data_IF_798493914191
#
_entry.id   IF_798493914191
#
_cell.length_a   1.000
_cell.length_b   1.000
_cell.length_c   1.000
_cell.angle_alpha   90.00
_cell.angle_beta   90.00
_cell.angle_gamma   90.00
#
_symmetry.space_group_name_H-M   'P 1'
#
loop_
_entity.id
_entity.type
_entity.pdbx_description
1 polymer ?
#
# COMPACT_ATOMS: atom_id res chain seq x y z
N UNK A 1 12.35 -1.10 0.23
CA UNK A 1 11.48 -0.84 -1.30
C UNK A 1 11.28 0.73 -0.69
N UNK A 2 10.84 1.33 -1.40
CA UNK A 2 10.83 3.13 -1.68
C UNK A 2 9.36 3.51 -1.61
N UNK A 3 9.59 4.42 -1.47
CA UNK A 3 8.35 5.14 -1.69
C UNK A 3 7.02 5.16 -2.83
N UNK A 4 8.06 4.94 -4.19
CA UNK A 4 7.69 4.70 -5.49
C UNK A 4 7.14 4.04 -5.81
N UNK A 5 7.19 2.28 -4.77
CA UNK A 5 6.50 1.57 -4.31
C UNK A 5 4.83 1.38 -4.40
N UNK A 6 4.26 2.46 -3.66
CA UNK A 6 3.23 3.28 -2.85
C UNK A 6 2.49 4.08 -4.08
N UNK A 7 3.37 4.74 -5.06
CA UNK A 7 2.57 5.39 -6.68
C UNK A 7 2.54 4.09 -7.41
N UNK A 8 3.27 3.07 -7.32
CA UNK A 8 2.71 1.68 -8.50
C UNK A 8 1.42 1.10 -8.13
N UNK A 9 0.91 1.11 -6.39
CA UNK A 9 0.00 0.65 -5.83
C UNK A 9 -1.44 1.24 -6.38
N UNK A 10 -1.04 2.98 -6.33
CA UNK A 10 -1.76 3.79 -6.60
C UNK A 10 -2.56 3.29 -8.02
N UNK A 11 -1.59 3.31 -8.69
CA UNK A 11 -2.11 2.96 -9.99
C UNK A 11 -2.75 1.98 -10.58
N UNK A 12 -2.16 0.35 -9.72
CA UNK A 12 -3.00 -0.65 -9.76
C UNK A 12 -4.51 -0.82 -9.16
N UNK A 13 -4.61 0.07 -7.78
CA UNK A 13 -5.77 0.19 -7.23
C UNK A 13 -6.73 0.90 -7.83
N UNK A 14 -6.50 1.78 -9.15
CA UNK A 14 -7.25 2.92 -9.94
C UNK A 14 -7.64 2.02 -11.27
N UNK A 15 -6.82 1.10 -11.54
CA UNK A 15 -7.34 0.56 -12.95
C UNK A 15 -8.23 -0.34 -12.96
N UNK A 16 -9.18 -0.31 -13.62
CA UNK A 16 -10.60 -0.71 -14.08
C UNK A 16 -10.86 -2.28 -14.11
N UNK A 17 -9.72 -2.92 -14.45
CA UNK A 17 -9.27 -4.52 -14.95
C UNK A 17 -9.40 -5.29 -13.55
N UNK A 18 -9.67 -6.43 -13.82
CA UNK A 18 -9.74 -7.32 -12.07
C UNK A 18 -8.10 -8.05 -12.37
N UNK A 19 -7.74 -7.99 -12.97
CA UNK A 19 -5.55 -7.90 -13.36
C UNK A 19 -5.07 -7.45 -12.67
N UNK A 20 -5.57 -5.54 -13.02
CA UNK A 20 -5.06 -4.72 -12.21
C UNK A 20 -4.90 -4.80 -10.61
N UNK A 21 -6.80 -5.15 -10.38
CA UNK A 21 -6.98 -4.78 -9.21
C UNK A 21 -6.38 -6.32 -7.90
N UNK A 22 -5.73 -7.51 -8.79
CA UNK A 22 -5.89 -8.62 -7.95
C UNK A 22 -4.27 -8.56 -7.81
N UNK A 23 -3.27 -7.27 -9.03
CA UNK A 23 -2.10 -7.26 -8.72
C UNK A 23 -1.81 -6.53 -7.41
N UNK A 24 -2.67 -5.53 -7.06
CA UNK A 24 -2.56 -4.72 -6.09
C UNK A 24 -2.74 -5.31 -4.97
N UNK A 25 -3.70 -6.27 -4.97
CA UNK A 25 -3.88 -7.07 -3.71
C UNK A 25 -2.63 -7.82 -3.27
N UNK A 26 -2.35 -8.15 -4.32
CA UNK A 26 -0.90 -9.14 -4.63
C UNK A 26 0.28 -8.69 -3.87
N UNK A 27 0.54 -7.39 -4.23
CA UNK A 27 1.56 -6.71 -3.67
C UNK A 27 1.55 -5.83 -2.39
N UNK A 28 0.19 -5.77 -1.65
CA UNK A 28 -0.26 -5.40 -0.25
C UNK A 28 -0.13 -7.04 0.08
N UNK A 29 -0.42 -7.97 -0.01
CA UNK A 29 -0.02 -8.98 0.45
C UNK A 29 1.53 -9.18 0.86
N UNK A 30 2.24 -8.73 -0.04
CA UNK A 30 3.90 -8.71 0.00
C UNK A 30 4.27 -7.63 0.57
N UNK A 31 3.62 -6.59 1.01
CA UNK A 31 3.87 -5.28 1.82
C UNK A 31 3.99 -6.34 3.20
N UNK A 32 2.86 -6.54 3.83
CA UNK A 32 2.86 -7.47 4.98
C UNK A 32 3.93 -8.08 5.62
N UNK A 33 4.17 -9.33 4.48
CA UNK A 33 4.85 -9.65 4.72
C UNK A 33 6.37 -9.32 4.47
N UNK A 34 6.73 -8.08 4.49
CA UNK A 34 7.77 -7.50 4.30
C UNK A 34 8.21 -6.53 5.74
N UNK A 35 9.50 -7.13 6.32
CA UNK A 35 9.96 -6.58 7.49
C UNK A 35 9.79 -4.72 7.85
N UNK A 36 9.60 -4.41 6.66
CA UNK A 36 9.85 -2.92 6.80
C UNK A 36 8.83 -2.44 6.29
N UNK A 37 7.70 -3.14 5.45
CA UNK A 37 6.74 -2.98 4.82
C UNK A 37 5.57 -1.53 5.25
N UNK A 38 5.36 -2.06 7.03
CA UNK A 38 4.54 -1.28 7.68
C UNK A 38 5.29 0.00 7.94
N UNK A 39 6.67 0.00 7.52
CA UNK A 39 7.41 1.96 7.75
C UNK A 39 7.00 2.22 6.72
N UNK A 40 7.39 1.23 5.60
CA UNK A 40 6.57 2.60 4.00
C UNK A 40 5.41 3.13 4.15
N UNK A 41 4.63 1.91 4.45
CA UNK A 41 2.63 2.62 4.79
C UNK A 41 2.66 3.19 5.99
N UNK A 42 3.27 3.57 6.61
CA UNK A 42 3.08 4.68 7.91
C UNK A 42 4.41 6.15 7.51
N UNK A 43 4.60 6.36 6.59
CA UNK A 43 5.43 7.06 5.71
C UNK A 43 4.54 7.23 4.77
N UNK A 44 3.28 6.90 4.19
CA UNK A 44 2.85 6.87 3.80
C UNK A 44 1.15 7.98 4.22
N UNK A 45 1.24 7.90 5.16
CA UNK A 45 -0.03 9.53 6.23
C UNK A 45 0.96 10.28 6.40
N UNK A 46 2.36 10.59 6.68
CA UNK A 46 2.75 11.34 6.81
C UNK A 46 3.52 12.51 5.85
N UNK A 47 3.92 11.09 4.86
CA UNK A 47 4.18 12.41 4.05
C UNK A 47 2.72 12.87 2.92
N UNK A 48 3.27 14.21 2.07
CA UNK A 48 1.86 14.98 2.06
C UNK A 48 1.98 14.18 0.73
N UNK A 49 2.61 13.15 0.12
CA UNK A 49 2.63 12.44 -1.38
C UNK A 49 1.39 12.03 -1.62
N UNK A 50 0.50 11.24 -0.64
CA UNK A 50 -0.67 10.54 -0.82
C UNK A 50 -1.87 10.69 -0.02
N UNK A 51 -2.00 11.95 0.69
CA UNK A 51 -2.87 13.03 1.23
C UNK A 51 -4.24 12.84 0.30
N UNK A 52 -4.07 12.53 -1.37
CA UNK A 52 -5.18 12.45 -1.85
C UNK A 52 -5.41 11.40 -2.01
N UNK A 53 -4.94 10.28 -2.04
CA UNK A 53 -4.95 8.61 -2.74
C UNK A 53 -5.69 7.85 -1.56
N UNK A 54 -6.92 7.92 -1.33
CA UNK A 54 -7.51 6.93 -0.40
C UNK A 54 -7.33 5.81 -0.46
N UNK A 55 -7.50 5.17 -1.78
CA UNK A 55 -6.61 3.93 -2.16
C UNK A 55 -5.42 3.64 -1.43
N UNK A 56 -5.07 4.32 -1.55
CA UNK A 56 -3.42 4.03 -0.65
C UNK A 56 -3.28 4.42 0.50
N UNK A 57 -3.83 5.07 0.80
CA UNK A 57 -4.22 5.12 2.53
C UNK A 57 -5.24 3.39 2.66
N UNK A 58 -5.80 3.12 2.65
CA UNK A 58 -6.93 1.90 3.03
C UNK A 58 -5.97 0.40 2.94
N UNK A 59 -5.43 0.89 1.87
CA UNK A 59 -4.28 -0.57 1.70
C UNK A 59 -3.17 -0.36 2.59
N UNK A 60 -2.45 0.95 3.04
CA UNK A 60 -1.64 1.18 4.05
C UNK A 60 -1.89 0.76 5.48
N UNK A 61 -3.24 1.00 5.57
CA UNK A 61 -4.08 0.59 6.66
C UNK A 61 -3.92 -0.78 6.98
N UNK A 62 -4.18 -1.75 5.99
CA UNK A 62 -4.63 -2.86 6.07
C UNK A 62 -3.03 -3.67 6.53
N UNK A 63 -2.09 -2.95 5.66
CA UNK A 63 -0.29 -3.54 6.11
C UNK A 63 -0.01 -3.32 7.78
N UNK A 64 -0.20 -1.94 7.82
CA UNK A 64 0.01 -1.26 9.53
C UNK A 64 -1.10 -1.91 10.75
N UNK A 65 -1.70 -2.62 10.30
CA UNK A 65 -3.00 -3.13 11.08
C UNK A 65 -2.14 -5.06 11.18
N UNK A 66 -2.14 -5.47 10.46
CA UNK A 66 -1.27 -6.60 10.07
C UNK A 66 -0.18 -6.46 10.82
N UNK A 67 1.24 -5.53 10.67
CA UNK A 67 2.03 -5.33 11.71
C UNK A 67 1.78 -5.81 13.52
N UNK A 68 0.78 -4.80 13.59
CA UNK A 68 0.34 -4.48 14.75
C UNK A 68 -0.28 -5.94 15.52
N UNK A 69 -0.74 -6.48 14.58
CA UNK A 69 -1.32 -7.93 15.29
C UNK A 69 -0.37 -9.34 15.21
N UNK A 70 0.49 -9.10 14.71
CA UNK A 70 1.67 -10.10 14.61
C UNK A 70 3.04 -9.81 15.21
#
# INVERSE_FOLDING_TARGET
MSSAALQGLASLAMAPTAESQNMAAQFVEQLKQSVDGWKICAEGFTSGTYHQSDHVKFFCLQVCEHYTKT
#
